data_IF_756839956342
#
_entry.id   IF_756839956342
#
_cell.length_a   1.000
_cell.length_b   1.000
_cell.length_c   1.000
_cell.angle_alpha   90.00
_cell.angle_beta   90.00
_cell.angle_gamma   90.00
#
_symmetry.space_group_name_H-M   'P 1'
#
loop_
_entity.id
_entity.type
_entity.pdbx_description
1 polymer ?
#
# COMPACT_ATOMS: atom_id res chain seq x y z
N UNK A 1 0.53 -10.49 23.29
CA UNK A 1 -0.01 -10.38 22.19
C UNK A 1 -1.24 -11.50 21.77
N UNK A 2 -2.13 -10.62 21.11
CA UNK A 2 -3.46 -11.86 20.77
C UNK A 2 -2.84 -12.14 19.51
N UNK A 3 -3.30 -13.66 19.66
CA UNK A 3 -3.08 -14.19 18.54
C UNK A 3 -3.57 -13.69 17.26
N UNK A 4 -4.67 -13.24 17.07
CA UNK A 4 -4.98 -12.06 15.98
C UNK A 4 -4.39 -11.22 16.05
N UNK A 5 -3.77 -10.31 16.65
CA UNK A 5 -2.93 -9.31 16.33
C UNK A 5 -1.55 -9.66 15.65
N UNK A 6 -0.94 -10.56 15.94
CA UNK A 6 0.15 -10.95 15.64
C UNK A 6 -0.25 -11.44 13.73
N UNK A 7 -1.20 -12.40 13.67
CA UNK A 7 -1.81 -12.36 12.33
C UNK A 7 -1.89 -11.15 11.64
N UNK A 8 -2.68 -10.73 12.24
CA UNK A 8 -3.22 -9.14 11.47
C UNK A 8 -1.96 -8.21 11.09
N UNK A 9 -0.96 -8.31 12.12
CA UNK A 9 0.50 -7.49 11.64
C UNK A 9 1.44 -8.37 11.09
N UNK A 10 1.50 -9.68 11.01
CA UNK A 10 2.56 -10.43 10.62
C UNK A 10 2.75 -10.36 9.20
N UNK A 11 1.22 -10.60 8.49
CA UNK A 11 1.47 -11.34 6.96
C UNK A 11 1.45 -10.39 6.31
N UNK A 12 0.48 -8.69 6.73
CA UNK A 12 0.95 -7.73 5.62
C UNK A 12 2.15 -6.97 6.24
N UNK A 13 2.81 -7.33 6.92
CA UNK A 13 4.00 -6.72 7.08
C UNK A 13 5.01 -7.46 6.73
N UNK A 14 5.33 -8.58 6.57
CA UNK A 14 6.12 -9.30 5.95
C UNK A 14 6.50 -9.16 4.33
N UNK A 15 4.56 -8.94 3.85
CA UNK A 15 4.58 -8.55 2.43
C UNK A 15 5.04 -7.07 1.98
N UNK A 16 4.23 -6.30 3.13
CA UNK A 16 5.68 -4.67 2.58
C UNK A 16 7.05 -5.02 2.85
N UNK A 17 7.53 -5.32 3.93
CA UNK A 17 8.93 -5.50 3.89
C UNK A 17 9.72 -6.53 3.12
N UNK A 18 9.22 -7.22 2.17
CA UNK A 18 9.44 -8.16 0.97
C UNK A 18 9.51 -7.53 -0.53
N UNK A 19 8.18 -6.12 -0.55
CA UNK A 19 7.66 -5.62 -1.91
C UNK A 19 8.97 -4.17 -1.65
N UNK A 20 8.97 -3.77 -0.38
CA UNK A 20 9.97 -2.52 -0.22
C UNK A 20 11.33 -3.30 -0.30
N UNK A 21 11.88 -4.21 0.31
CA UNK A 21 13.04 -4.58 -0.33
C UNK A 21 13.08 -4.83 -1.64
N UNK A 22 12.02 -5.49 -2.52
CA UNK A 22 12.65 -5.83 -3.66
C UNK A 22 12.37 -4.40 -4.72
N UNK A 23 12.08 -3.51 -4.44
CA UNK A 23 11.70 -1.51 -4.96
C UNK A 23 13.37 -1.00 -4.59
N UNK A 24 14.19 -1.89 -4.14
CA UNK A 24 15.62 -1.04 -3.37
C UNK A 24 16.29 -1.50 -4.46
N UNK A 25 17.40 0.04 -5.27
CA UNK A 25 17.71 -0.28 -6.64
C UNK A 25 17.02 -0.31 -7.30
N UNK A 26 15.64 0.02 -7.54
CA UNK A 26 15.00 0.06 -8.61
C UNK A 26 15.11 1.01 -10.13
N UNK A 27 15.08 0.30 -11.50
CA UNK A 27 16.02 1.25 -12.51
C UNK A 27 14.84 2.42 -12.55
N UNK A 28 15.75 3.52 -13.43
CA UNK A 28 14.62 4.92 -13.73
C UNK A 28 13.62 4.27 -14.51
N UNK A 29 13.23 3.69 -15.59
CA UNK A 29 13.00 2.89 -16.27
C UNK A 29 10.87 2.60 -15.46
N UNK A 30 11.84 1.85 -14.87
CA UNK A 30 10.98 0.71 -13.69
C UNK A 30 10.03 2.01 -12.45
N UNK A 31 10.90 3.10 -11.99
CA UNK A 31 10.82 3.89 -10.98
C UNK A 31 9.91 4.69 -11.61
N UNK A 32 9.99 4.91 -13.29
CA UNK A 32 9.13 6.35 -13.85
C UNK A 32 7.53 5.55 -14.39
N UNK A 33 7.37 4.13 -14.31
CA UNK A 33 6.28 3.32 -14.36
C UNK A 33 5.50 3.16 -13.28
N UNK A 34 6.41 2.93 -12.40
CA UNK A 34 5.88 2.76 -11.13
C UNK A 34 4.96 4.20 -10.60
N UNK A 35 6.08 5.54 -10.64
CA UNK A 35 5.30 6.44 -10.33
C UNK A 35 4.23 7.32 -11.53
N UNK A 36 4.01 7.05 -12.60
CA UNK A 36 2.91 7.33 -13.12
C UNK A 36 1.79 6.69 -12.98
N UNK A 37 2.20 5.27 -12.56
CA UNK A 37 0.96 4.27 -12.18
C UNK A 37 0.41 5.29 -10.94
N UNK A 38 1.15 5.35 -10.06
CA UNK A 38 1.24 6.08 -9.14
C UNK A 38 0.21 7.32 -8.94
N UNK A 39 0.61 8.28 -9.73
CA UNK A 39 0.15 9.48 -10.43
C UNK A 39 -0.79 9.41 -10.62
N UNK A 40 -1.92 8.44 -11.09
CA UNK A 40 -3.41 7.78 -11.48
C UNK A 40 -3.91 8.17 -10.35
N UNK A 41 -3.63 7.73 -9.32
CA UNK A 41 -4.84 7.94 -8.15
C UNK A 41 -3.89 8.98 -6.89
N UNK A 42 -3.21 9.37 -7.32
CA UNK A 42 -2.75 10.60 -6.18
C UNK A 42 -1.42 11.27 -7.52
N UNK A 43 -2.54 12.90 -8.09
CA UNK A 43 -2.04 13.67 -9.10
C UNK A 43 -0.57 14.08 -8.24
N UNK A 44 0.51 14.67 -7.32
CA UNK A 44 0.94 15.65 -6.53
C UNK A 44 2.00 14.29 -7.12
N UNK A 45 2.19 12.95 -7.30
CA UNK A 45 3.37 12.54 -7.76
C UNK A 45 4.48 12.52 -9.24
N UNK A 46 3.35 13.31 -10.16
CA UNK A 46 3.73 13.84 -11.45
C UNK A 46 4.46 14.48 -11.29
N UNK A 47 4.92 15.13 -10.58
CA UNK A 47 5.66 16.91 -10.13
C UNK A 47 6.70 16.08 -9.40
N UNK A 48 6.85 14.71 -9.46
CA UNK A 48 8.30 13.96 -8.33
C UNK A 48 9.23 13.59 -9.23
N UNK A 49 10.32 13.37 -9.03
CA UNK A 49 11.62 12.97 -9.83
C UNK A 49 11.45 11.44 -9.50
N UNK A 50 11.42 10.47 -10.94
CA UNK A 50 10.94 9.52 -10.51
C UNK A 50 11.77 8.01 -9.35
N UNK A 51 12.81 8.45 -9.14
CA UNK A 51 14.32 8.18 -8.72
C UNK A 51 13.86 8.24 -7.28
N UNK A 52 13.52 9.44 -6.80
CA UNK A 52 12.91 9.82 -5.40
C UNK A 52 11.34 9.22 -5.44
N UNK A 53 10.92 9.30 -6.25
CA UNK A 53 9.62 8.61 -5.86
C UNK A 53 9.55 6.97 -5.26
N UNK A 54 10.61 6.58 -6.36
CA UNK A 54 11.03 5.00 -6.18
C UNK A 54 11.34 4.91 -4.96
N UNK A 55 12.72 5.12 -3.96
CA UNK A 55 13.29 5.73 -2.84
C UNK A 55 11.87 5.69 -2.05
N UNK A 56 11.32 6.84 -2.21
CA UNK A 56 9.98 6.79 -1.63
C UNK A 56 9.35 6.11 -1.18
N UNK A 57 8.82 5.17 -1.90
CA UNK A 57 7.68 4.18 -1.81
C UNK A 57 8.34 3.31 -1.29
N UNK A 58 9.86 2.87 -1.92
CA UNK A 58 10.04 1.77 -0.94
C UNK A 58 10.66 1.57 0.16
N UNK A 59 11.04 2.78 0.73
CA UNK A 59 11.11 3.42 2.44
C UNK A 59 9.82 3.16 3.30
N UNK A 60 9.01 3.69 2.82
CA UNK A 60 7.63 3.79 3.15
C UNK A 60 6.73 2.45 3.50
N UNK A 61 7.65 1.46 2.61
CA UNK A 61 6.98 -0.15 2.31
C UNK A 61 7.99 -0.59 3.46
N UNK A 62 9.11 -0.45 3.51
CA UNK A 62 10.00 -0.95 4.38
C UNK A 62 9.47 -0.59 5.73
N UNK A 63 9.34 0.75 6.19
CA UNK A 63 9.14 1.09 7.23
C UNK A 63 7.81 1.09 7.98
N UNK A 64 6.87 0.27 7.08
CA UNK A 64 5.75 0.45 8.01
C UNK A 64 5.35 -1.43 7.76
N UNK A 65 5.89 -2.33 7.16
CA UNK A 65 6.22 -3.74 7.29
C UNK A 65 7.07 -3.87 8.66
N UNK A 66 8.01 -2.68 9.27
CA UNK A 66 8.88 -2.97 10.57
C UNK A 66 7.98 -2.51 11.15
N UNK A 67 7.41 -1.55 10.89
CA UNK A 67 6.16 -0.77 12.39
C UNK A 67 5.42 -1.96 12.72
N UNK A 68 4.89 -2.86 11.48
CA UNK A 68 3.79 -4.32 11.57
C UNK A 68 4.35 -5.28 12.30
N UNK A 69 5.48 -5.21 11.69
CA UNK A 69 6.29 -7.11 13.08
C UNK A 69 6.86 -6.56 14.13
N UNK A 70 6.85 -5.08 14.20
CA UNK A 70 7.77 -5.00 15.55
C UNK A 70 6.95 -4.35 16.78
N UNK A 71 7.11 -5.17 17.67
CA UNK A 71 6.35 -4.92 19.34
C UNK A 71 6.08 -3.64 19.75
N UNK A 72 7.47 -2.72 19.33
CA UNK A 72 7.57 -1.28 20.02
C UNK A 72 6.40 -0.66 19.32
N UNK A 73 5.67 -0.71 18.33
CA UNK A 73 4.71 0.07 17.33
C UNK A 73 3.16 -0.08 18.36
N UNK A 74 2.50 0.48 18.48
CA UNK A 74 1.16 0.23 18.74
C UNK A 74 0.57 -0.19 17.65
N UNK A 75 -0.48 -0.88 17.95
CA UNK A 75 -1.35 -1.70 16.97
C UNK A 75 -2.59 -0.94 16.47
N UNK A 76 -2.52 0.61 16.88
CA UNK A 76 -3.39 1.30 16.39
C UNK A 76 -2.82 2.32 15.64
N UNK A 77 -1.37 2.60 15.96
CA UNK A 77 -0.46 3.53 15.32
C UNK A 77 0.05 2.52 13.48
N UNK A 78 0.10 1.46 13.79
CA UNK A 78 0.71 0.83 12.75
C UNK A 78 -0.58 0.35 11.66
N UNK A 79 -1.88 0.14 12.43
CA UNK A 79 -3.21 0.13 12.11
C UNK A 79 -3.31 1.11 10.99
N UNK A 80 -3.38 2.53 11.58
CA UNK A 80 -3.61 3.70 10.89
C UNK A 80 -2.66 3.92 9.66
N UNK A 81 -1.39 3.71 9.45
CA UNK A 81 -0.39 3.59 8.92
C UNK A 81 -0.85 2.77 7.56
N UNK A 82 -0.73 1.79 7.76
CA UNK A 82 -1.31 0.78 7.26
C UNK A 82 -2.78 0.92 6.30
N UNK A 83 -3.91 1.54 6.84
CA UNK A 83 -5.03 2.07 6.45
C UNK A 83 -4.80 2.88 5.54
N UNK A 84 -3.87 4.13 5.73
CA UNK A 84 -3.78 5.16 5.26
C UNK A 84 -2.97 4.67 3.51
N UNK A 85 -2.07 4.00 3.89
CA UNK A 85 -1.16 3.58 2.85
C UNK A 85 -2.36 2.81 1.79
N UNK A 86 -3.20 1.88 2.22
CA UNK A 86 -3.98 1.14 1.26
C UNK A 86 -4.94 2.09 1.06
N UNK A 87 -5.18 3.21 1.74
CA UNK A 87 -5.93 4.30 0.77
C UNK A 87 -5.58 5.04 -0.39
N UNK A 88 -4.26 5.16 -0.22
CA UNK A 88 -3.87 5.37 -1.31
C UNK A 88 -3.64 4.61 -2.24
N UNK A 89 -3.74 3.15 -2.30
CA UNK A 89 -3.74 2.20 -3.19
C UNK A 89 -5.41 2.29 -4.09
N UNK A 90 -6.03 2.38 -2.84
CA UNK A 90 -7.59 2.00 -3.79
C UNK A 90 -8.12 3.35 -3.96
N UNK A 91 -7.22 4.77 -4.02
CA UNK A 91 -7.38 6.10 -4.75
C UNK A 91 -6.38 5.54 -5.75
N UNK A 92 -6.14 4.60 -6.24
CA UNK A 92 -5.41 4.77 -7.93
C UNK A 92 -6.93 3.76 -8.62
N UNK A 93 -7.31 2.92 -7.65
CA UNK A 93 -8.25 2.01 -7.85
C UNK A 93 -9.64 2.79 -8.93
N UNK A 94 -9.87 3.94 -7.71
CA UNK A 94 -11.37 4.23 -7.81
C UNK A 94 -10.99 5.30 -8.63
N UNK A 95 -9.75 6.50 -8.93
CA UNK A 95 -9.71 7.79 -10.19
C UNK A 95 -9.43 6.66 -11.59
N UNK A 96 -8.86 5.89 -11.72
CA UNK A 96 -8.63 5.33 -12.76
C UNK A 96 -9.89 4.35 -13.87
N UNK A 97 -10.26 5.09 -14.66
CA UNK A 97 -11.37 4.63 -15.36
C UNK A 97 -11.50 3.19 -15.54
N UNK A 98 -10.14 2.71 -16.11
CA UNK A 98 -9.38 1.44 -16.61
C UNK A 98 -9.29 0.18 -15.64
N UNK A 99 -9.49 0.45 -13.97
CA UNK A 99 -9.44 -0.36 -12.69
C UNK A 99 -11.34 -0.77 -12.41
N UNK A 100 -12.03 -0.01 -12.97
CA UNK A 100 -13.33 -0.41 -12.92
C UNK A 100 -14.42 -0.78 -14.29
N UNK A 101 -15.03 -2.13 -13.70
CA UNK A 101 -16.20 -1.75 -14.53
C UNK A 101 -17.08 -0.51 -15.49
N UNK A 102 -18.10 -0.33 -15.81
CA UNK A 102 -18.91 0.51 -15.86
C UNK A 102 -19.57 0.84 -14.79
N UNK A 103 -19.79 0.16 -13.96
CA UNK A 103 -20.46 0.74 -12.77
C UNK A 103 -19.26 1.20 -11.75
N UNK A 104 -18.52 1.51 -12.04
CA UNK A 104 -17.24 2.31 -11.32
C UNK A 104 -17.07 1.38 -9.33
N UNK A 105 -17.02 0.40 -9.74
CA UNK A 105 -16.98 -0.32 -8.41
C UNK A 105 -16.37 -1.75 -8.68
N UNK A 106 -17.16 -2.43 -9.88
CA UNK A 106 -16.76 -3.74 -9.44
C UNK A 106 -15.28 -3.79 -10.31
N UNK A 107 -14.39 -4.48 -10.12
CA UNK A 107 -13.10 -4.86 -10.56
C UNK A 107 -12.91 -5.04 -12.02
N UNK A 108 -12.54 -4.29 -13.18
CA UNK A 108 -12.24 -4.82 -14.21
C UNK A 108 -10.68 -5.60 -14.28
N UNK A 109 -10.52 -6.44 -15.41
CA UNK A 109 -8.80 -7.24 -15.08
C UNK A 109 -8.12 -6.86 -14.95
N UNK A 110 -7.67 -5.50 -15.49
CA UNK A 110 -6.67 -4.53 -14.93
C UNK A 110 -6.81 -4.21 -13.41
N UNK A 111 -8.25 -4.10 -13.31
CA UNK A 111 -8.56 -3.08 -11.66
C UNK A 111 -7.93 -4.77 -10.57
N UNK A 112 -8.22 -5.76 -11.11
CA UNK A 112 -8.43 -7.01 -9.93
C UNK A 112 -6.47 -6.99 -9.36
N UNK A 113 -6.18 -6.35 -9.82
CA UNK A 113 -4.42 -6.04 -8.74
C UNK A 113 -4.43 -5.11 -8.17
N UNK A 114 -5.83 -4.34 -7.94
CA UNK A 114 -5.58 -3.48 -6.71
C UNK A 114 -6.93 -3.66 -6.62
N UNK A 115 -7.78 -4.16 -6.65
CA UNK A 115 -9.24 -4.46 -5.77
C UNK A 115 -8.78 -5.64 -4.70
N UNK A 116 -7.39 -5.83 -4.38
CA UNK A 116 -6.88 -6.93 -3.37
C UNK A 116 -7.07 -6.01 -2.25
N UNK A 117 -6.04 -4.90 -2.41
CA UNK A 117 -5.43 -4.04 -1.39
C UNK A 117 -6.93 -3.15 -0.31
N UNK A 118 -8.37 -3.49 -0.71
CA UNK A 118 -9.40 -3.32 -0.23
C UNK A 118 -8.65 -4.24 1.54
N UNK A 119 -8.68 -5.60 0.92
CA UNK A 119 -8.05 -6.57 2.53
C UNK A 119 -7.37 -5.60 3.21
N UNK A 120 -6.05 -5.06 2.78
CA UNK A 120 -5.01 -4.28 3.33
C UNK A 120 -6.03 -3.50 4.17
N UNK A 121 -7.05 -2.57 3.42
CA UNK A 121 -7.62 -1.37 4.33
C UNK A 121 -8.84 -2.02 5.28
N UNK A 122 -9.00 -3.57 5.63
CA UNK A 122 -9.78 -3.88 5.78
C UNK A 122 -9.01 -4.44 7.54
N UNK A 123 -7.74 -5.03 6.95
CA UNK A 123 -6.67 -5.11 8.16
C UNK A 123 -6.26 -3.94 9.18
N UNK A 124 -5.64 -3.00 8.47
CA UNK A 124 -5.55 -1.45 8.82
C UNK A 124 -6.55 -1.16 9.58
N UNK A 125 -7.80 -1.22 9.10
CA UNK A 125 -9.07 -0.55 10.14
C UNK A 125 -9.58 -1.80 11.05
N UNK A 126 -9.40 -3.00 11.19
CA UNK A 126 -9.27 -3.93 12.38
C UNK A 126 -8.34 -3.70 13.21
N UNK A 127 -6.84 -3.30 13.09
CA UNK A 127 -6.14 -2.78 13.83
C UNK A 127 -6.21 -1.50 14.85
N UNK A 128 -7.00 -1.09 14.12
CA UNK A 128 -7.11 0.63 14.75
C UNK A 128 -8.80 0.43 15.69
N UNK A 129 -9.35 -0.40 15.15
CA UNK A 129 -10.64 -0.70 15.92
C UNK A 129 -10.88 -1.58 16.79
N UNK A 130 -9.74 -2.80 17.20
CA UNK A 130 -9.72 -4.04 17.81
C UNK A 130 -9.56 -3.31 18.88
N UNK A 131 -10.57 -4.05 20.22
CA UNK A 131 -10.62 -3.74 21.60
C UNK A 131 -9.17 -4.50 21.95
#
# INVERSE_FOLDING_TARGET
MRISNAILRGVPGAFLLQSGYGKLGMDAESAEGLKQFASTGVPQFADWDSQTFAKFIAGTELALGTALLTPFVSKRLAGAGLLAFSAGLLSMYFRNSDMTQEDGIRPSEQGMTLSKDSFLAAIGAALVLQK
#
